data_IF_991293712480
#
_entry.id   IF_991293712480
#
_cell.length_a   1.000
_cell.length_b   1.000
_cell.length_c   1.000
_cell.angle_alpha   90.00
_cell.angle_beta   90.00
_cell.angle_gamma   90.00
#
_symmetry.space_group_name_H-M   'P 1'
#
loop_
_entity.id
_entity.type
_entity.pdbx_description
1 polymer ?
#
# COMPACT_ATOMS: atom_id res chain seq x y z
N UNK A 1 -4.04 -14.19 17.70
CA UNK A 1 -4.72 -13.66 16.68
C UNK A 1 -6.57 -13.52 17.18
N UNK A 2 -7.06 -12.51 16.87
CA UNK A 2 -8.77 -12.50 17.51
C UNK A 2 -9.30 -13.62 17.31
N UNK A 3 -10.51 -14.30 17.81
CA UNK A 3 -11.81 -15.01 17.34
C UNK A 3 -12.39 -14.00 16.72
N UNK A 4 -12.99 -14.01 15.00
CA UNK A 4 -14.10 -13.46 14.02
C UNK A 4 -14.82 -14.39 14.01
N UNK A 5 -15.39 -16.08 14.42
CA UNK A 5 -16.30 -16.39 13.99
C UNK A 5 -17.57 -15.97 14.08
N UNK A 6 -18.06 -15.25 15.12
CA UNK A 6 -19.39 -14.59 15.55
C UNK A 6 -19.48 -13.51 14.90
N UNK A 7 -18.09 -12.75 14.37
CA UNK A 7 -19.08 -10.92 13.23
C UNK A 7 -19.30 -11.74 12.46
N UNK A 8 -20.34 -11.25 11.89
CA UNK A 8 -21.25 -10.85 10.26
C UNK A 8 -20.12 -10.22 9.56
N UNK A 9 -20.42 -11.23 8.17
CA UNK A 9 -19.49 -10.69 7.46
C UNK A 9 -20.50 -9.43 6.35
N UNK A 10 -19.91 -8.38 6.42
CA UNK A 10 -19.98 -6.91 5.86
C UNK A 10 -18.87 -6.42 4.74
N UNK A 11 -18.70 -5.65 3.92
CA UNK A 11 -18.10 -5.23 3.25
C UNK A 11 -17.44 -4.29 3.74
N UNK A 12 -15.81 -4.84 3.64
CA UNK A 12 -14.68 -3.96 4.21
C UNK A 12 -14.18 -3.10 2.98
N UNK A 13 -13.59 -1.76 3.20
CA UNK A 13 -12.26 -1.31 2.44
C UNK A 13 -11.44 -0.14 3.47
N UNK A 14 -10.21 -0.47 2.43
CA UNK A 14 -9.47 0.08 3.13
C UNK A 14 -7.84 0.41 1.97
N UNK A 15 -8.00 2.24 2.84
CA UNK A 15 -7.01 2.69 1.72
C UNK A 15 -5.87 3.17 2.63
N UNK A 16 -4.46 2.96 2.07
CA UNK A 16 -2.80 2.77 2.80
C UNK A 16 -2.54 3.93 1.36
N UNK A 17 -1.49 4.46 2.34
CA UNK A 17 -0.44 5.00 1.32
C UNK A 17 1.00 4.86 1.97
N UNK A 18 2.00 5.17 0.45
CA UNK A 18 3.43 4.89 1.15
C UNK A 18 3.65 6.17 0.15
N UNK A 19 4.94 6.85 1.02
CA UNK A 19 5.69 7.97 0.50
C UNK A 19 7.07 7.12 0.02
N UNK A 20 7.55 7.22 -1.15
CA UNK A 20 9.07 7.11 -1.57
C UNK A 20 9.86 8.39 -2.00
N UNK A 21 10.59 8.66 -0.97
CA UNK A 21 11.34 10.08 -1.07
C UNK A 21 12.20 9.51 -2.43
N UNK A 22 12.81 10.34 -3.51
CA UNK A 22 13.89 10.20 -4.06
C UNK A 22 13.76 11.43 -4.88
N UNK A 23 15.62 11.74 -5.62
CA UNK A 23 16.01 12.68 -6.45
C UNK A 23 15.34 12.90 -7.74
N UNK A 24 15.13 14.04 -8.18
CA UNK A 24 14.60 14.25 -9.55
C UNK A 24 15.14 13.14 -10.40
N UNK A 25 15.89 13.14 -10.91
CA UNK A 25 17.06 12.33 -12.13
C UNK A 25 15.96 10.93 -11.70
N UNK A 26 16.02 10.69 -10.55
CA UNK A 26 15.30 9.15 -10.32
C UNK A 26 13.79 9.13 -10.71
N UNK A 27 12.74 10.37 -9.98
CA UNK A 27 11.72 10.53 -10.60
C UNK A 27 11.42 10.51 -12.19
N UNK A 28 12.18 10.86 -12.74
CA UNK A 28 12.32 10.51 -14.03
C UNK A 28 12.59 9.49 -15.06
N UNK A 29 13.31 8.83 -13.95
CA UNK A 29 13.59 7.52 -14.87
C UNK A 29 12.77 6.77 -14.40
N UNK A 30 11.83 6.76 -12.88
CA UNK A 30 10.57 6.23 -13.23
C UNK A 30 9.40 6.44 -14.09
N UNK A 31 9.42 7.23 -14.24
CA UNK A 31 8.08 7.84 -15.41
C UNK A 31 8.60 7.25 -16.94
N UNK A 32 9.78 7.65 -17.17
CA UNK A 32 10.65 6.97 -18.53
C UNK A 32 10.92 6.05 -18.67
N UNK A 33 10.70 5.07 -17.36
CA UNK A 33 11.07 3.46 -17.39
C UNK A 33 12.74 3.71 -16.83
N UNK A 34 13.37 2.21 -16.32
CA UNK A 34 14.39 1.79 -15.65
C UNK A 34 15.15 1.26 -16.38
N UNK A 35 16.76 0.52 -16.27
CA UNK A 35 17.11 -0.82 -16.82
C UNK A 35 16.11 -1.84 -16.52
N UNK A 36 15.80 -1.89 -15.45
CA UNK A 36 15.55 -2.97 -15.19
C UNK A 36 13.65 -2.61 -15.77
N UNK A 37 12.97 -2.41 -16.59
CA UNK A 37 11.64 -2.24 -16.73
C UNK A 37 10.77 -1.20 -16.35
N UNK A 38 9.50 -0.96 -16.33
CA UNK A 38 9.08 -0.30 -15.90
C UNK A 38 8.62 -0.30 -14.65
N UNK A 39 9.00 0.48 -13.93
CA UNK A 39 9.11 0.66 -12.18
C UNK A 39 7.66 0.24 -11.24
N UNK A 40 6.90 1.19 -12.39
CA UNK A 40 5.28 1.69 -11.67
C UNK A 40 5.01 0.18 -12.03
N UNK A 41 4.99 -0.35 -12.92
CA UNK A 41 3.90 -1.70 -13.45
C UNK A 41 4.59 -2.68 -12.40
N UNK A 42 5.31 -2.85 -12.69
CA UNK A 42 6.27 -3.87 -11.65
C UNK A 42 5.73 -3.73 -10.14
N UNK A 43 5.76 -2.30 -9.59
CA UNK A 43 5.30 -2.33 -7.90
C UNK A 43 4.03 -2.32 -7.72
N UNK A 44 3.05 -2.47 -8.66
CA UNK A 44 1.69 -2.24 -8.91
C UNK A 44 1.58 -3.94 -8.97
N UNK A 45 2.12 -4.58 -9.72
CA UNK A 45 1.72 -6.26 -9.72
C UNK A 45 2.48 -6.83 -8.17
N UNK A 46 4.08 -6.01 -7.53
CA UNK A 46 4.42 -6.67 -6.29
C UNK A 46 3.07 -6.29 -5.18
N UNK A 47 2.52 -4.88 -5.20
CA UNK A 47 1.69 -4.79 -3.67
C UNK A 47 0.53 -5.39 -3.63
N UNK A 48 0.01 -5.67 -5.51
CA UNK A 48 -1.29 -6.52 -5.77
C UNK A 48 -1.18 -8.18 -4.69
N UNK A 49 0.13 -8.62 -5.45
CA UNK A 49 0.67 -10.20 -4.40
C UNK A 49 0.82 -9.74 -3.37
N UNK A 50 1.36 -9.10 -2.79
CA UNK A 50 1.50 -8.63 -1.13
C UNK A 50 0.31 -8.84 -0.29
N UNK A 51 -0.70 -7.95 -0.98
CA UNK A 51 -2.08 -7.65 -0.35
C UNK A 51 -2.33 -9.24 -0.01
N UNK A 52 -2.60 -10.06 -1.32
CA UNK A 52 -2.98 -11.41 -1.09
C UNK A 52 -2.25 -12.64 -0.41
N UNK A 53 -1.16 -12.13 0.36
CA UNK A 53 -0.11 -12.55 0.85
C UNK A 53 0.37 -12.33 2.71
N UNK A 54 -0.51 -11.11 3.03
CA UNK A 54 -0.76 -10.31 4.09
C UNK A 54 -0.64 -11.38 5.45
N UNK A 55 -1.36 -12.63 5.49
CA UNK A 55 -1.01 -13.34 6.25
C UNK A 55 -0.44 -14.21 6.86
N UNK A 56 0.65 -14.47 5.15
CA UNK A 56 2.13 -15.35 4.75
C UNK A 56 3.22 -14.12 5.69
N UNK A 57 2.83 -12.66 5.48
CA UNK A 57 3.82 -11.65 6.40
C UNK A 57 3.31 -11.15 7.61
N UNK A 58 2.31 -11.08 8.55
CA UNK A 58 1.63 -10.65 9.14
C UNK A 58 1.15 -11.54 10.19
N UNK A 59 1.99 -12.23 11.34
CA UNK A 59 1.76 -13.17 11.62
C UNK A 59 0.44 -13.65 12.44
N UNK A 60 -0.17 -12.41 13.03
CA UNK A 60 -1.67 -12.69 13.63
C UNK A 60 -2.91 -12.41 12.96
N UNK A 61 -2.77 -11.94 11.49
CA UNK A 61 -3.66 -11.84 10.66
C UNK A 61 -3.94 -13.13 10.11
N UNK A 62 -5.92 -12.54 9.94
CA UNK A 62 -6.39 -14.02 9.09
C UNK A 62 -6.63 -14.12 7.79
N UNK A 63 -6.13 -14.82 6.97
CA UNK A 63 -6.28 -14.56 5.48
C UNK A 63 -7.86 -14.42 4.81
N UNK A 64 -7.54 -13.80 3.80
CA UNK A 64 -8.90 -13.05 3.52
C UNK A 64 -8.81 -13.54 2.21
N UNK A 65 -10.29 -13.66 1.85
CA UNK A 65 -10.66 -13.64 0.43
C UNK A 65 -10.97 -12.27 -0.73
N UNK A 66 -10.27 -11.87 -0.63
CA UNK A 66 -10.08 -9.85 -1.47
C UNK A 66 -10.80 -10.03 -2.45
N UNK A 67 -11.78 -8.88 -2.47
CA UNK A 67 -12.25 -9.20 -4.36
C UNK A 67 -11.89 -8.10 -5.20
N UNK A 68 -11.00 -7.06 -4.15
CA UNK A 68 -10.13 -5.76 -5.22
C UNK A 68 -9.54 -5.70 -4.25
N UNK A 69 -7.79 -5.01 -5.07
CA UNK A 69 -6.67 -4.59 -4.82
C UNK A 69 -6.61 -3.79 -5.91
N UNK A 70 -6.49 -2.25 -5.48
CA UNK A 70 -5.98 -1.89 -6.64
C UNK A 70 -4.58 -0.87 -5.88
N UNK A 71 -4.12 -0.20 -6.75
CA UNK A 71 -2.27 0.72 -6.69
C UNK A 71 -2.64 2.01 -7.69
N UNK A 72 -2.66 2.91 -6.95
CA UNK A 72 -2.50 4.01 -7.84
C UNK A 72 -1.09 5.02 -7.63
N UNK A 73 -0.54 5.70 -8.37
CA UNK A 73 0.83 6.34 -8.20
C UNK A 73 0.63 7.68 -8.48
N UNK A 74 1.49 8.37 -7.83
CA UNK A 74 1.27 9.84 -7.92
C UNK A 74 2.45 10.48 -7.92
N UNK A 75 3.05 11.08 -8.45
CA UNK A 75 4.51 11.94 -8.44
C UNK A 75 4.05 13.36 -7.93
N UNK A 76 4.53 13.45 -6.72
CA UNK A 76 4.49 14.55 -5.61
C UNK A 76 5.61 15.22 -5.74
N UNK A 77 6.41 16.07 -4.86
CA UNK A 77 7.57 16.69 -5.37
C UNK A 77 8.47 15.75 -4.41
N UNK A 78 9.33 15.51 -5.03
CA UNK A 78 10.41 14.76 -4.11
C UNK A 78 10.42 13.45 -3.63
N UNK A 79 8.92 12.49 -4.17
CA UNK A 79 8.30 11.42 -4.34
C UNK A 79 7.33 11.07 -4.85
N UNK A 80 7.30 9.54 -4.49
CA UNK A 80 6.66 8.47 -5.55
C UNK A 80 5.47 8.34 -4.38
N UNK A 81 4.19 8.84 -4.62
CA UNK A 81 2.72 8.32 -3.64
C UNK A 81 2.13 7.42 -4.01
N UNK A 82 2.60 6.37 -3.37
CA UNK A 82 1.68 5.05 -3.47
C UNK A 82 0.35 5.32 -2.61
N UNK A 83 -0.72 4.86 -3.49
CA UNK A 83 -2.18 4.30 -2.75
C UNK A 83 -1.98 3.10 -2.79
N UNK A 84 -3.16 1.88 -2.07
CA UNK A 84 -3.21 0.97 -1.72
C UNK A 84 -4.69 0.80 -1.55
N UNK A 85 -5.53 0.49 -2.30
CA UNK A 85 -6.56 0.14 -1.89
C UNK A 85 -7.11 -1.34 -1.42
N UNK A 86 -8.09 -1.93 -0.71
CA UNK A 86 -8.07 -3.24 -0.71
C UNK A 86 -9.48 -2.97 0.03
N UNK A 87 -10.24 -4.19 -0.50
CA UNK A 87 -11.80 -4.62 0.17
C UNK A 87 -12.32 -6.16 0.07
N UNK A 88 -13.23 -6.47 1.08
CA UNK A 88 -13.31 -7.70 1.26
C UNK A 88 -14.84 -7.67 1.72
N UNK A 89 -15.62 -8.66 1.58
CA UNK A 89 -16.77 -8.95 2.23
C UNK A 89 -16.35 -10.68 3.22
N UNK A 90 -16.05 -9.98 4.60
CA UNK A 90 -15.63 -10.47 5.59
C UNK A 90 -16.06 -9.85 6.92
N UNK A 91 -15.21 -11.16 7.97
CA UNK A 91 -15.40 -10.89 9.27
C UNK A 91 -14.48 -10.07 10.01
N UNK A 92 -13.34 -9.57 9.03
CA UNK A 92 -12.56 -8.58 9.88
C UNK A 92 -11.71 -7.60 8.30
N UNK A 93 -11.61 -6.65 9.25
CA UNK A 93 -11.22 -5.38 7.95
C UNK A 93 -9.71 -6.04 7.31
N UNK A 94 -9.55 -5.36 6.57
CA UNK A 94 -8.48 -5.24 5.31
C UNK A 94 -7.24 -4.09 5.48
N UNK A 95 -7.44 -3.89 6.72
CA UNK A 95 -6.31 -2.82 7.17
C UNK A 95 -5.00 -2.54 7.02
N UNK A 96 -4.45 -4.43 6.74
CA UNK A 96 -3.17 -4.62 6.90
C UNK A 96 -2.84 -5.57 5.63
N UNK A 97 -3.67 -5.55 4.52
CA UNK A 97 -3.56 -6.06 3.28
C UNK A 97 -3.42 -4.82 2.34
N UNK A 98 -4.18 -3.30 2.90
CA UNK A 98 -3.51 -2.07 2.13
C UNK A 98 -2.45 -1.56 2.34
N UNK A 99 -2.02 -1.59 3.94
CA UNK A 99 -0.91 -1.67 4.45
C UNK A 99 0.91 -2.37 3.50
N UNK A 100 0.37 -3.20 3.80
CA UNK A 100 1.39 -4.33 3.36
C UNK A 100 1.63 -4.09 1.60
N UNK A 101 0.20 -3.78 0.78
CA UNK A 101 0.62 -3.38 -1.00
C UNK A 101 1.28 -2.07 -0.64
N UNK A 102 0.84 -1.59 -0.23
CA UNK A 102 1.48 -0.09 -0.38
C UNK A 102 2.99 0.00 0.20
N UNK A 103 3.31 -0.80 1.31
CA UNK A 103 5.15 -1.07 1.27
C UNK A 103 5.56 -2.00 0.54
N UNK A 104 4.98 -3.00 0.21
CA UNK A 104 5.80 -3.47 -0.65
C UNK A 104 6.08 -3.30 -2.39
N UNK A 105 4.58 -2.73 -2.62
CA UNK A 105 4.92 -1.63 -3.30
C UNK A 105 6.29 -0.35 -3.83
N UNK A 106 6.16 0.32 -2.37
CA UNK A 106 7.72 1.25 -2.21
C UNK A 106 8.23 0.50 -2.38
N UNK A 107 8.96 -0.77 -1.57
CA UNK A 107 10.11 -1.74 -1.35
C UNK A 107 10.35 -2.10 -2.92
N UNK A 108 9.83 -2.27 -3.57
CA UNK A 108 9.92 -2.41 -4.85
C UNK A 108 10.52 -1.47 -5.90
N UNK A 109 9.79 -0.15 -5.45
CA UNK A 109 10.13 0.98 -6.46
C UNK A 109 11.62 1.29 -5.52
N UNK A 110 12.02 0.94 -4.20
CA UNK A 110 13.48 1.12 -4.03
C UNK A 110 14.35 0.37 -5.31
N UNK A 111 13.87 -1.08 -5.12
CA UNK A 111 14.89 -2.34 -6.03
C UNK A 111 15.01 -2.07 -7.55
N UNK A 112 13.85 -1.65 -7.92
CA UNK A 112 13.87 -0.92 -9.18
C UNK A 112 15.06 0.43 -9.59
N UNK A 113 15.03 1.43 -8.59
CA UNK A 113 15.68 2.49 -8.69
C UNK A 113 17.28 2.19 -7.72
N UNK A 114 17.51 1.26 -7.12
CA UNK A 114 18.16 1.33 -5.99
C UNK A 114 19.81 1.61 -6.95
N UNK A 115 19.85 1.50 -8.28
CA UNK A 115 21.46 0.88 -9.15
C UNK A 115 21.20 2.67 -9.72
N UNK A 116 20.12 3.62 -9.64
CA UNK A 116 20.56 5.24 -9.92
C UNK A 116 20.69 5.80 -8.76
N UNK A 117 19.78 5.37 -7.48
CA UNK A 117 20.14 6.30 -6.33
C UNK A 117 19.65 5.36 -5.69
N UNK A 118 21.21 5.14 -4.38
CA UNK A 118 20.96 4.26 -3.18
C UNK A 118 20.07 4.87 -1.99
N UNK A 119 20.20 5.87 -2.20
CA UNK A 119 19.33 6.94 -0.64
C UNK A 119 17.60 7.28 -1.18
N UNK A 120 17.07 6.06 -1.85
CA UNK A 120 15.83 6.02 -2.18
C UNK A 120 15.37 5.66 -0.74
N UNK A 121 14.36 6.13 -0.07
CA UNK A 121 13.52 5.66 0.86
C UNK A 121 12.33 5.79 1.48
N UNK A 122 11.57 5.37 1.79
CA UNK A 122 10.53 5.38 2.37
C UNK A 122 10.16 5.99 3.54
N UNK A 123 9.21 6.86 3.77
CA UNK A 123 8.97 7.69 4.77
C UNK A 123 8.09 7.75 5.52
N UNK A 124 6.99 6.85 4.70
CA UNK A 124 5.81 7.09 5.94
C UNK A 124 5.29 5.60 4.93
N UNK A 125 4.62 4.93 5.92
CA UNK A 125 3.72 3.67 5.70
C UNK A 125 2.48 4.00 6.05
N UNK A 126 1.14 4.21 6.19
CA UNK A 126 -0.33 4.43 6.82
C UNK A 126 -1.49 4.24 6.46
N UNK A 127 -2.26 4.50 7.29
CA UNK A 127 -3.98 3.87 6.82
C UNK A 127 -4.22 5.64 6.46
N UNK A 128 -5.17 5.47 5.90
CA UNK A 128 -5.67 6.89 5.15
C UNK A 128 -7.14 6.49 5.48
N UNK A 129 -8.25 5.65 5.06
CA UNK A 129 -8.95 5.47 5.39
C UNK A 129 -9.42 4.18 5.52
N UNK A 130 -10.35 3.89 6.27
CA UNK A 130 -11.10 2.58 6.33
C UNK A 130 -12.70 2.41 6.38
N UNK A 131 -13.34 1.88 6.25
CA UNK A 131 -15.06 1.52 5.91
C UNK A 131 -15.32 0.12 6.58
N UNK A 132 -16.52 0.19 6.84
CA UNK A 132 -17.36 -1.18 7.29
C UNK A 132 -16.73 -1.73 8.40
N UNK A 133 -17.73 -2.59 9.05
CA UNK A 133 -17.48 -3.38 10.27
C UNK A 133 -18.09 -2.44 11.54
N UNK A 134 -18.10 -2.86 12.79
CA UNK A 134 -18.44 -2.47 14.12
C UNK A 134 -17.91 -0.96 14.06
N UNK A 135 -16.50 -1.04 14.06
CA UNK A 135 -15.89 0.14 14.47
C UNK A 135 -16.72 1.63 13.38
N UNK A 136 -16.92 0.90 12.62
CA UNK A 136 -18.01 2.31 11.43
C UNK A 136 -16.55 2.74 10.18
N UNK A 137 -16.66 3.96 10.16
CA UNK A 137 -15.58 4.68 9.03
C UNK A 137 -14.93 5.31 9.70
N UNK A 138 -13.56 5.11 9.75
CA UNK A 138 -12.51 5.99 10.38
C UNK A 138 -11.73 7.09 8.84
N UNK A 139 -11.38 7.58 9.06
CA UNK A 139 -10.66 8.88 8.15
C UNK A 139 -9.65 9.52 8.97
N UNK A 140 -8.48 9.02 8.28
CA UNK A 140 -7.04 10.03 8.90
C UNK A 140 -7.09 11.74 8.69
N UNK A 141 -7.26 12.00 9.60
CA UNK A 141 -7.28 13.51 9.32
C UNK A 141 -6.09 14.09 8.55
N UNK A 142 -6.43 15.03 7.95
CA UNK A 142 -5.48 15.99 7.10
C UNK A 142 -4.75 16.66 7.95
N UNK A 143 -3.69 16.43 9.26
CA UNK A 143 -3.57 17.42 9.94
C UNK A 143 -2.36 18.36 9.01
N UNK A 144 -2.48 19.09 9.06
CA UNK A 144 -1.99 20.23 7.87
C UNK A 144 -0.07 19.53 7.60
N UNK A 145 0.03 19.10 6.29
CA UNK A 145 1.38 18.73 5.89
C UNK A 145 2.06 19.14 6.60
N UNK A 146 3.15 18.59 7.79
CA UNK A 146 3.93 19.44 8.20
C UNK A 146 4.71 20.16 6.96
N UNK A 147 4.73 21.35 6.81
CA UNK A 147 5.43 21.95 5.56
C UNK A 147 7.10 21.31 6.12
#
# INVERSE_FOLDING_TARGET
MVDVAEKTATVREALAECLVRMAPATLRAVKEGTAKGDAIQVARVAGIMAAKRTSELIPLCHPLPLSSVTLDFEFVRGAVRVLARARVVGQTGVEMEALTAAAVAGLTLIDMTKGIERGVSIEAVRLLEKSGGRSGSWKRSTAKAAS
#
